data_IF_334419434718
#
_entry.id   IF_334419434718
#
_cell.length_a   1.000
_cell.length_b   1.000
_cell.length_c   1.000
_cell.angle_alpha   90.00
_cell.angle_beta   90.00
_cell.angle_gamma   90.00
#
_symmetry.space_group_name_H-M   'P 1'
#
loop_
_entity.id
_entity.type
_entity.pdbx_description
1 polymer ?
#
# COMPACT_ATOMS: atom_id res chain seq x y z
N UNK A 1 -3.44 -11.59 26.93
CA UNK A 1 -2.81 -12.32 26.15
C UNK A 1 -1.71 -12.51 26.46
N UNK A 2 -1.14 -13.81 26.28
CA UNK A 2 0.57 -14.25 27.27
C UNK A 2 1.65 -13.65 26.08
N UNK A 3 2.36 -13.43 27.30
CA UNK A 3 3.71 -12.67 26.60
C UNK A 3 5.00 -13.40 25.77
N UNK A 4 4.27 -14.77 25.37
CA UNK A 4 5.01 -15.69 23.99
C UNK A 4 3.88 -15.00 22.55
N UNK A 5 2.90 -15.14 22.91
CA UNK A 5 1.95 -15.12 21.88
C UNK A 5 2.29 -13.23 21.75
N UNK A 6 2.55 -12.05 21.97
CA UNK A 6 2.73 -11.31 21.78
C UNK A 6 4.13 -11.27 21.44
N UNK A 7 4.90 -11.91 21.73
CA UNK A 7 6.99 -12.25 20.93
C UNK A 7 6.68 -12.86 19.81
N UNK A 8 5.79 -13.73 19.32
CA UNK A 8 5.50 -13.67 17.63
C UNK A 8 5.01 -13.49 16.75
N UNK A 9 4.42 -12.14 17.29
CA UNK A 9 3.47 -11.31 16.42
C UNK A 9 3.97 -9.96 16.14
N UNK A 10 5.00 -9.82 16.98
CA UNK A 10 6.23 -8.68 17.39
C UNK A 10 7.39 -9.01 16.64
N UNK A 11 7.55 -7.92 15.22
CA UNK A 11 8.70 -7.82 14.65
C UNK A 11 9.95 -7.16 15.27
N UNK A 12 10.94 -7.65 14.67
CA UNK A 12 12.15 -6.90 15.79
C UNK A 12 12.41 -5.40 15.48
N UNK A 13 12.48 -5.03 16.81
CA UNK A 13 12.84 -3.50 17.22
C UNK A 13 11.28 -2.21 16.94
N UNK A 14 10.42 -3.29 17.32
CA UNK A 14 8.76 -2.87 17.49
C UNK A 14 8.35 -2.75 19.34
N UNK A 15 7.84 -1.93 19.10
CA UNK A 15 6.61 -1.82 20.85
C UNK A 15 5.53 -2.12 20.28
N UNK A 16 4.94 -2.58 21.16
CA UNK A 16 3.25 -2.96 21.17
C UNK A 16 2.59 -1.51 21.93
N UNK A 17 1.35 -1.10 20.72
CA UNK A 17 0.46 -0.26 21.51
C UNK A 17 -0.64 0.00 21.23
N UNK A 18 -1.17 0.22 22.21
CA UNK A 18 -3.35 -0.18 21.91
C UNK A 18 -4.06 1.55 20.44
N UNK A 19 -2.83 2.53 20.40
CA UNK A 19 -3.11 3.69 20.14
C UNK A 19 -2.64 3.27 18.46
N UNK A 20 -3.20 3.92 17.79
CA UNK A 20 -2.98 4.51 16.71
C UNK A 20 -2.90 5.70 16.28
N UNK A 21 -1.72 6.13 15.95
CA UNK A 21 -0.68 7.30 15.77
C UNK A 21 -0.89 8.09 14.70
N UNK A 22 -1.63 9.09 14.59
CA UNK A 22 -1.80 10.18 13.19
C UNK A 22 -0.28 10.20 12.68
N UNK A 23 0.24 9.54 11.30
CA UNK A 23 1.72 9.79 10.39
C UNK A 23 1.07 10.60 9.54
N UNK A 24 1.20 11.97 8.96
CA UNK A 24 1.01 12.28 8.24
C UNK A 24 1.74 13.12 6.53
N UNK A 25 2.28 13.01 5.92
CA UNK A 25 3.12 14.36 5.54
C UNK A 25 2.29 15.02 4.73
N UNK A 26 2.35 16.60 4.82
CA UNK A 26 1.33 17.44 4.56
C UNK A 26 0.03 17.74 5.18
N UNK A 27 -0.92 18.22 4.79
CA UNK A 27 -2.02 17.87 5.07
C UNK A 27 -3.11 16.85 4.74
N UNK A 28 -4.40 16.60 5.47
CA UNK A 28 -4.94 15.67 5.32
C UNK A 28 -5.86 16.07 4.42
N UNK A 29 -6.00 15.05 3.07
CA UNK A 29 -6.81 15.32 1.97
C UNK A 29 -8.12 15.35 2.55
N UNK A 30 -9.56 16.40 1.80
CA UNK A 30 -10.25 15.89 1.93
C UNK A 30 -11.43 15.47 0.85
N UNK A 31 -11.67 14.14 0.44
CA UNK A 31 -12.48 13.56 -0.60
C UNK A 31 -13.84 13.93 -0.69
N UNK A 32 -14.09 14.28 -1.92
CA UNK A 32 -15.51 14.30 -2.05
C UNK A 32 -15.83 13.22 -2.79
N UNK A 33 -16.72 12.38 -2.21
CA UNK A 33 -17.35 11.03 -2.81
C UNK A 33 -18.47 10.87 -4.33
N UNK A 34 -18.84 12.00 -3.87
CA UNK A 34 -19.22 12.77 -5.75
C UNK A 34 -18.04 12.09 -6.55
N UNK A 35 -17.26 12.82 -7.02
CA UNK A 35 -16.05 12.43 -7.28
C UNK A 35 -14.96 11.93 -7.22
N UNK A 36 -15.16 11.22 -6.18
CA UNK A 36 -14.04 9.80 -6.17
C UNK A 36 -14.17 9.29 -7.06
N UNK A 37 -12.89 8.74 -7.49
CA UNK A 37 -12.79 7.33 -8.15
C UNK A 37 -11.69 6.42 -7.93
N UNK A 38 -11.71 5.19 -8.06
CA UNK A 38 -10.30 4.43 -8.02
C UNK A 38 -9.84 3.28 -9.59
N UNK A 39 -8.87 3.40 -10.20
CA UNK A 39 -8.65 3.16 -11.14
C UNK A 39 -7.61 2.10 -11.45
N UNK A 40 -7.81 1.65 -12.14
CA UNK A 40 -6.09 0.73 -12.32
C UNK A 40 -5.79 0.98 -13.84
N UNK A 41 -4.67 0.80 -14.32
CA UNK A 41 -3.87 1.08 -15.29
C UNK A 41 -2.56 0.51 -15.25
N UNK A 42 -1.44 0.63 -17.14
CA UNK A 42 -1.03 0.51 -17.41
C UNK A 42 -0.61 -1.02 -17.67
N UNK A 43 0.17 -2.17 -17.27
CA UNK A 43 0.27 -3.61 -17.77
C UNK A 43 -0.88 -4.41 -17.07
N UNK A 44 -1.95 -4.04 -17.78
CA UNK A 44 -3.50 -5.04 -17.65
C UNK A 44 -4.22 -5.16 -19.04
N UNK A 45 -5.08 -5.87 -19.34
CA UNK A 45 -5.95 -6.39 -20.50
C UNK A 45 -6.74 -5.31 -20.60
N UNK A 46 -7.22 -5.12 -19.01
CA UNK A 46 -8.71 -4.02 -19.25
C UNK A 46 -8.53 -2.54 -18.28
N UNK A 47 -7.74 -1.42 -18.57
CA UNK A 47 -7.77 -0.65 -17.87
C UNK A 47 -9.84 -0.29 -17.00
N UNK A 48 -9.91 -0.15 -15.99
CA UNK A 48 -10.56 0.03 -15.29
C UNK A 48 -10.91 1.15 -14.37
N UNK A 49 -12.33 1.83 -13.90
CA UNK A 49 -12.36 2.83 -13.10
C UNK A 49 -13.68 2.40 -12.55
N UNK A 50 -13.82 2.75 -11.44
CA UNK A 50 -14.98 2.78 -10.31
C UNK A 50 -15.19 4.05 -9.52
N UNK A 51 -16.67 4.20 -9.65
CA UNK A 51 -16.59 5.52 -8.57
C UNK A 51 -16.86 4.84 -7.46
N UNK A 52 -17.06 5.69 -6.56
CA UNK A 52 -17.53 5.13 -4.94
C UNK A 52 -18.40 4.49 -4.84
N UNK A 53 -19.73 4.39 -5.55
CA UNK A 53 -20.60 4.04 -5.28
C UNK A 53 -20.45 2.36 -6.45
N UNK A 54 -19.84 2.46 -7.47
CA UNK A 54 -19.39 0.93 -8.00
C UNK A 54 -18.62 0.02 -6.96
N UNK A 55 -17.45 0.72 -6.65
CA UNK A 55 -16.52 0.48 -5.83
C UNK A 55 -17.20 -0.48 -4.40
N UNK A 56 -18.16 0.51 -3.86
CA UNK A 56 -18.90 -0.34 -2.90
C UNK A 56 -20.04 -1.57 -3.15
N UNK A 57 -20.10 -1.37 -4.64
CA UNK A 57 -21.04 -2.99 -4.93
C UNK A 57 -20.07 -3.98 -5.38
N UNK A 58 -18.62 -3.68 -5.45
CA UNK A 58 -17.58 -4.63 -5.59
C UNK A 58 -17.92 -6.15 -4.42
N UNK A 59 -17.38 -6.86 -4.06
CA UNK A 59 -17.59 -8.07 -3.20
C UNK A 59 -16.72 -7.68 -1.86
N UNK A 60 -16.95 -7.67 -0.42
CA UNK A 60 -16.36 -7.30 0.59
C UNK A 60 -15.79 -8.18 1.31
N UNK A 61 -14.54 -8.32 1.94
CA UNK A 61 -14.03 -8.68 2.70
C UNK A 61 -14.08 -8.30 4.13
N UNK A 62 -13.60 -8.88 4.85
CA UNK A 62 -13.18 -8.70 6.52
C UNK A 62 -12.00 -9.31 6.76
N UNK A 63 -10.55 -8.76 7.17
CA UNK A 63 -9.53 -8.72 7.13
C UNK A 63 -9.22 -8.22 9.05
N UNK A 64 -8.94 -9.09 9.86
CA UNK A 64 -7.87 -9.11 10.98
C UNK A 64 -6.69 -9.10 10.98
N UNK A 65 -5.98 -7.92 10.80
CA UNK A 65 -4.54 -8.37 10.76
C UNK A 65 -3.96 -7.32 11.93
N UNK A 66 -2.21 -7.69 11.95
CA UNK A 66 -1.65 -6.14 12.27
C UNK A 66 -0.50 -5.33 11.94
N UNK A 67 -0.47 -4.16 12.78
CA UNK A 67 -0.04 -2.77 11.90
C UNK A 67 1.25 -2.84 12.48
N UNK A 68 2.45 -2.54 11.50
CA UNK A 68 3.50 -2.19 11.99
C UNK A 68 4.62 -0.98 11.56
N UNK A 69 4.72 -0.21 11.99
CA UNK A 69 5.16 1.03 11.72
C UNK A 69 7.07 1.04 11.59
N UNK A 70 7.62 1.55 11.05
CA UNK A 70 8.74 2.35 10.37
C UNK A 70 8.96 2.49 11.62
N UNK A 71 8.56 3.35 12.44
CA UNK A 71 8.73 4.34 13.41
C UNK A 71 8.66 3.64 14.94
N UNK A 72 8.57 2.36 15.32
CA UNK A 72 8.71 1.21 15.80
C UNK A 72 7.85 0.90 16.85
N UNK A 73 5.90 1.26 16.34
CA UNK A 73 5.18 0.92 17.17
C UNK A 73 4.54 -0.29 15.52
N UNK A 74 3.46 -1.02 16.94
CA UNK A 74 3.19 -1.88 16.48
C UNK A 74 1.70 -1.56 16.85
N UNK A 75 0.17 -2.17 16.30
CA UNK A 75 -0.71 -2.59 16.92
C UNK A 75 -1.49 -4.07 16.29
N UNK A 76 -2.14 -4.31 17.11
CA UNK A 76 -2.93 -5.77 16.29
C UNK A 76 -3.99 -5.55 16.40
N UNK A 77 -4.32 -6.68 15.95
CA UNK A 77 -5.84 -7.33 16.27
C UNK A 77 -6.95 -5.87 14.89
N UNK A 78 -6.61 -5.50 14.20
CA UNK A 78 -7.22 -4.23 13.68
C UNK A 78 -8.22 -4.94 12.34
N UNK A 79 -9.20 -4.74 12.71
CA UNK A 79 -10.11 -5.32 11.68
C UNK A 79 -10.37 -4.46 10.78
N UNK A 80 -10.56 -4.55 9.22
CA UNK A 80 -10.60 -3.85 8.14
C UNK A 80 -11.92 -4.57 7.60
N UNK A 81 -12.44 -3.66 6.89
CA UNK A 81 -13.85 -4.01 5.55
C UNK A 81 -13.64 -3.25 4.60
N UNK A 82 -13.35 -3.97 3.48
CA UNK A 82 -12.94 -3.30 2.24
C UNK A 82 -13.37 -4.43 1.06
N UNK A 83 -12.72 -4.17 -0.15
CA UNK A 83 -12.53 -4.55 -1.37
C UNK A 83 -10.72 -5.45 -1.54
N UNK A 84 -11.05 -7.04 -1.81
CA UNK A 84 -10.15 -7.50 -1.79
C UNK A 84 -9.10 -7.29 -3.27
N UNK A 85 -8.12 -6.83 -2.56
CA UNK A 85 -6.91 -6.65 -4.29
C UNK A 85 -7.06 -7.71 -5.18
N UNK A 86 -7.23 -9.06 -4.97
CA UNK A 86 -7.32 -10.20 -5.50
C UNK A 86 -8.57 -10.12 -6.44
N UNK A 87 -9.47 -9.23 -6.05
CA UNK A 87 -10.64 -9.14 -6.68
C UNK A 87 -10.39 -8.07 -7.62
N UNK A 88 -9.83 -7.28 -7.50
CA UNK A 88 -9.17 -5.93 -8.45
C UNK A 88 -8.71 -6.78 -9.30
N UNK A 89 -7.19 -7.07 -9.20
CA UNK A 89 -6.35 -7.84 -9.74
C UNK A 89 -7.07 -8.99 -10.88
N UNK A 90 -8.26 -9.53 -10.38
CA UNK A 90 -8.70 -10.58 -11.60
C UNK A 90 -9.76 -9.77 -12.45
N UNK A 91 -9.90 -8.38 -11.91
CA UNK A 91 -11.01 -8.03 -13.16
C UNK A 91 -10.44 -7.10 -13.90
N UNK A 92 -9.25 -6.61 -13.59
CA UNK A 92 -8.15 -5.95 -14.65
C UNK A 92 -7.59 -6.76 -15.83
N UNK A 93 -7.56 -7.79 -15.76
CA UNK A 93 -6.27 -9.27 -16.29
C UNK A 93 -4.71 -8.27 -15.96
N UNK A 94 -4.00 -8.54 -15.00
CA UNK A 94 -3.19 -8.67 -14.90
C UNK A 94 -2.21 -8.99 -15.98
N UNK A 95 -1.56 -8.32 -16.72
CA UNK A 95 -0.09 -8.94 -17.68
C UNK A 95 0.50 -9.85 -17.15
N UNK A 96 1.29 -10.52 -18.16
CA UNK A 96 2.41 -11.25 -17.35
C UNK A 96 3.92 -10.53 -16.98
N UNK A 97 3.46 -9.35 -17.53
CA UNK A 97 5.35 -8.40 -17.36
C UNK A 97 5.17 -8.01 -16.45
N UNK A 98 4.24 -7.42 -15.97
CA UNK A 98 3.89 -6.74 -14.48
C UNK A 98 4.75 -7.16 -13.19
N UNK A 99 5.29 -6.86 -12.72
CA UNK A 99 6.05 -7.20 -11.84
C UNK A 99 5.92 -6.33 -10.08
N UNK A 100 5.16 -5.28 -10.68
CA UNK A 100 4.71 -4.29 -9.96
C UNK A 100 3.80 -3.60 -9.75
N UNK A 101 3.58 -2.50 -8.67
CA UNK A 101 2.68 -1.63 -8.73
C UNK A 101 2.65 -0.63 -8.21
N UNK A 102 2.98 0.39 -8.82
CA UNK A 102 2.59 2.08 -8.41
C UNK A 102 1.06 2.53 -7.51
N UNK A 103 1.20 2.09 -6.42
CA UNK A 103 0.21 2.76 -5.23
C UNK A 103 -0.12 4.78 -5.83
N UNK A 104 -1.26 5.36 -6.25
CA UNK A 104 -1.35 6.49 -6.37
C UNK A 104 -2.25 6.82 -5.36
N UNK A 105 -1.68 8.07 -4.26
CA UNK A 105 -2.88 8.97 -3.84
C UNK A 105 -3.38 9.93 -4.04
N UNK A 106 -4.13 10.52 -2.93
CA UNK A 106 -3.90 12.33 -3.21
C UNK A 106 -2.68 12.93 -2.45
N UNK A 107 -2.95 13.92 -2.90
CA UNK A 107 -1.50 14.71 -2.81
C UNK A 107 -0.02 14.54 -3.15
N UNK A 108 -0.58 13.39 -4.19
CA UNK A 108 0.74 13.24 -4.57
C UNK A 108 1.42 12.01 -4.19
N UNK A 109 1.13 11.66 -3.53
CA UNK A 109 1.62 10.66 -2.50
C UNK A 109 1.96 9.23 -3.17
N UNK A 110 2.71 8.32 -3.44
CA UNK A 110 3.15 7.13 -4.19
C UNK A 110 3.58 5.96 -3.23
N UNK A 111 2.99 4.89 -3.31
CA UNK A 111 4.09 3.85 -3.39
C UNK A 111 4.21 2.64 -3.75
N UNK A 112 5.67 1.88 -3.87
CA UNK A 112 5.52 0.52 -4.83
C UNK A 112 5.09 -0.99 -4.03
N UNK A 113 4.49 -1.30 -5.02
CA UNK A 113 4.42 -2.97 -4.09
C UNK A 113 4.73 -4.09 -4.92
N UNK A 114 5.22 -4.94 -4.51
CA UNK A 114 5.50 -6.21 -5.60
C UNK A 114 4.21 -6.78 -5.78
N UNK A 115 4.22 -7.49 -7.12
CA UNK A 115 2.92 -8.04 -7.59
C UNK A 115 2.63 -9.48 -6.54
N UNK A 116 3.41 -9.72 -6.20
CA UNK A 116 3.92 -11.05 -5.49
C UNK A 116 3.37 -10.60 -3.60
N UNK A 117 3.36 -9.53 -3.64
CA UNK A 117 2.92 -8.79 -1.86
C UNK A 117 1.56 -8.91 -2.27
N UNK A 118 1.01 -8.10 -3.18
CA UNK A 118 -0.24 -7.59 -3.51
C UNK A 118 -1.37 -8.98 -3.71
N UNK A 119 -0.47 -10.14 -4.21
CA UNK A 119 -1.57 -10.93 -4.37
C UNK A 119 -2.17 -11.91 -2.64
N UNK A 120 -1.57 -11.16 -1.88
CA UNK A 120 -1.90 -11.76 -0.60
C UNK A 120 -3.54 -12.13 -0.23
N UNK A 121 -3.76 -13.10 0.65
CA UNK A 121 -5.42 -13.18 0.37
C UNK A 121 -6.01 -11.78 1.52
N UNK A 122 -4.81 -11.39 2.48
CA UNK A 122 -5.40 -10.45 3.86
C UNK A 122 -5.11 -9.06 3.02
N UNK A 123 -4.77 -9.08 1.41
CA UNK A 123 -4.62 -7.54 0.81
C UNK A 123 -5.72 -6.52 0.46
N UNK A 124 -6.13 -5.96 1.14
CA UNK A 124 -7.39 -5.20 0.71
C UNK A 124 -7.79 -3.58 0.63
N UNK A 125 -7.81 -3.14 -0.33
CA UNK A 125 -8.59 -1.63 -0.37
C UNK A 125 -9.51 -1.74 1.09
N UNK A 126 -9.57 -1.12 2.09
CA UNK A 126 -10.09 -0.85 2.85
C UNK A 126 -10.70 0.41 3.31
N UNK A 127 -12.07 0.62 3.52
CA UNK A 127 -13.13 2.27 3.51
C UNK A 127 -13.57 1.78 5.06
N UNK A 128 -13.73 0.36 6.00
CA UNK A 128 -13.96 0.57 7.21
C UNK A 128 -12.69 0.13 8.00
N UNK A 129 -12.51 0.32 9.37
CA UNK A 129 -11.63 0.23 10.76
C UNK A 129 -12.52 -0.26 11.70
N UNK A 130 -12.19 -1.32 12.52
CA UNK A 130 -12.92 -1.72 13.74
C UNK A 130 -14.48 -1.25 13.69
N UNK A 131 -15.03 -1.86 12.84
CA UNK A 131 -16.24 -1.16 12.04
C UNK A 131 -16.95 -0.02 12.33
N UNK A 132 -16.14 0.86 11.96
CA UNK A 132 -16.66 2.15 11.41
C UNK A 132 -15.75 3.12 10.26
N UNK A 133 -16.43 3.88 9.57
CA UNK A 133 -15.81 4.61 8.52
C UNK A 133 -14.64 5.09 8.67
N UNK A 134 -13.87 4.66 7.93
CA UNK A 134 -12.09 5.16 8.24
C UNK A 134 -11.97 6.88 8.08
N UNK A 135 -11.42 7.29 9.28
CA UNK A 135 -11.46 8.80 9.67
C UNK A 135 -10.51 9.32 8.30
N UNK A 136 -10.62 10.38 7.91
CA UNK A 136 -9.68 10.84 7.23
C UNK A 136 -8.39 10.61 7.45
N UNK A 137 -7.57 11.23 8.89
CA UNK A 137 -6.37 10.89 8.99
C UNK A 137 -5.61 9.68 8.92
N UNK A 138 -6.77 9.00 8.79
CA UNK A 138 -6.42 7.30 8.53
C UNK A 138 -6.18 6.90 7.51
N UNK A 139 -6.63 7.86 6.50
CA UNK A 139 -7.07 7.51 4.93
C UNK A 139 -8.13 7.07 4.63
N UNK A 140 -8.89 7.56 5.00
CA UNK A 140 -10.86 7.83 4.19
C UNK A 140 -10.78 8.81 3.00
N UNK A 141 -11.66 8.28 2.34
CA UNK A 141 -12.70 7.03 2.19
C UNK A 141 -12.03 5.97 2.22
N UNK A 142 -10.43 5.58 1.53
CA UNK A 142 -9.93 4.02 1.18
C UNK A 142 -8.79 4.42 1.21
N UNK A 143 -8.59 3.10 1.64
CA UNK A 143 -6.69 2.72 1.83
C UNK A 143 -6.18 1.46 1.29
N UNK A 144 -5.25 1.31 0.82
CA UNK A 144 -4.46 0.31 0.93
C UNK A 144 -4.55 -0.08 2.40
N UNK A 145 -4.28 -1.58 2.67
CA UNK A 145 -3.89 -2.25 3.37
C UNK A 145 -2.87 -3.56 3.13
N UNK A 146 -1.71 -3.75 3.52
CA UNK A 146 -1.14 -4.40 2.85
C UNK A 146 -0.23 -5.41 4.26
N UNK A 147 -0.76 -6.23 5.12
CA UNK A 147 -0.34 -6.41 6.74
C UNK A 147 1.21 -6.93 6.46
N UNK A 148 1.80 -7.85 5.10
CA UNK A 148 2.79 -8.23 5.70
C UNK A 148 3.88 -7.38 5.73
N UNK A 149 3.55 -6.43 4.91
CA UNK A 149 4.88 -4.96 5.03
C UNK A 149 4.69 -3.69 6.26
N UNK A 150 5.55 -2.97 6.26
CA UNK A 150 5.71 -2.20 7.05
C UNK A 150 4.49 -0.94 6.37
N UNK A 151 4.20 -0.19 7.44
CA UNK A 151 2.64 0.41 6.84
C UNK A 151 2.39 1.43 6.31
N UNK A 152 3.75 1.92 5.98
CA UNK A 152 4.06 3.32 4.68
C UNK A 152 3.33 2.27 3.24
N UNK A 153 3.64 1.51 2.83
CA UNK A 153 3.40 0.49 2.02
C UNK A 153 1.84 0.66 1.81
N UNK A 154 0.80 0.32 2.54
CA UNK A 154 -0.57 0.74 3.33
C UNK A 154 -0.85 2.25 3.13
N UNK A 155 -1.08 2.38 1.97
CA UNK A 155 -0.84 3.63 0.94
C UNK A 155 -2.50 4.52 1.82
N UNK A 156 -2.77 5.62 2.12
CA UNK A 156 -3.54 6.41 2.67
C UNK A 156 -4.50 6.93 1.15
N UNK A 157 -5.63 7.64 1.43
CA UNK A 157 -6.43 8.08 0.25
C UNK A 157 -5.74 7.68 -1.43
N UNK A 158 -6.42 6.21 -1.51
CA UNK A 158 -5.78 5.24 -2.71
C UNK A 158 -6.93 5.98 -3.49
N UNK A 159 -6.17 6.80 -4.79
CA UNK A 159 -6.78 6.49 -5.54
C UNK A 159 -6.57 5.85 -7.24
N UNK A 160 -5.11 5.13 -7.65
CA UNK A 160 -5.28 4.28 -8.51
C UNK A 160 -3.93 2.93 -7.93
N UNK A 161 -4.18 2.38 -9.03
CA UNK A 161 -2.91 1.28 -9.56
C UNK A 161 -2.72 1.34 -10.08
N UNK A 162 -1.38 1.52 -10.97
CA UNK A 162 -0.29 1.74 -12.06
C UNK A 162 0.58 0.74 -12.14
N UNK A 163 0.22 -0.28 -13.01
CA UNK A 163 0.46 -1.64 -12.88
C UNK A 163 2.43 -1.98 -13.93
N UNK A 164 3.03 -2.23 -13.40
CA UNK A 164 4.67 -1.91 -14.22
C UNK A 164 5.56 -3.17 -14.65
N UNK A 165 6.44 -2.98 -15.49
CA UNK A 165 7.56 -4.35 -15.94
C UNK A 165 8.49 -3.85 -15.18
N UNK A 166 9.12 -2.94 -14.47
CA UNK A 166 9.89 -2.61 -13.17
C UNK A 166 9.48 -1.99 -12.11
N UNK A 167 10.18 -3.07 -11.15
CA UNK A 167 10.07 -2.44 -9.40
C UNK A 167 10.19 -0.65 -9.76
N UNK A 168 9.71 0.72 -9.06
CA UNK A 168 10.10 1.78 -9.10
C UNK A 168 9.93 2.51 -7.72
N UNK A 169 10.84 3.07 -6.96
CA UNK A 169 10.40 3.42 -6.02
C UNK A 169 9.20 4.83 -5.88
N UNK A 170 8.59 4.71 -4.56
CA UNK A 170 7.71 5.58 -4.68
C UNK A 170 8.01 6.52 -4.06
N UNK A 171 7.04 7.59 -2.89
CA UNK A 171 7.77 8.92 -2.19
C UNK A 171 8.67 8.39 -1.06
N UNK A 172 8.26 7.59 -0.51
CA UNK A 172 9.60 7.17 0.75
C UNK A 172 10.11 6.39 0.66
N UNK A 173 10.37 5.69 -0.32
CA UNK A 173 11.47 4.83 -1.65
C UNK A 173 12.57 5.91 -1.92
N UNK A 174 11.79 6.88 -2.85
CA UNK A 174 13.05 8.41 -3.31
C UNK A 174 13.75 8.75 -1.72
N UNK A 175 12.56 9.06 -0.57
CA UNK A 175 13.32 9.99 0.57
C UNK A 175 13.98 8.86 1.20
N UNK A 176 14.55 7.27 0.60
CA UNK A 176 15.40 6.98 1.77
C UNK A 176 15.18 5.71 2.22
N UNK A 177 13.95 5.11 2.13
CA UNK A 177 12.90 3.94 2.86
C UNK A 177 13.06 3.02 1.95
N UNK A 178 13.28 1.53 2.58
CA UNK A 178 13.60 0.10 1.99
C UNK A 178 12.38 0.13 0.74
N UNK A 179 12.90 -0.82 -0.61
CA UNK A 179 12.14 -0.59 -1.71
C UNK A 179 10.90 -2.04 -1.19
N UNK A 180 11.43 -2.70 -0.23
CA UNK A 180 10.43 -4.09 -0.43
C UNK A 180 9.35 -3.25 1.40
N UNK A 181 10.10 -3.50 2.49
CA UNK A 181 9.53 -3.14 3.33
C UNK A 181 9.22 -4.04 4.07
N UNK A 182 9.90 -5.21 3.93
CA UNK A 182 9.51 -6.38 5.40
C UNK A 182 9.75 -6.33 7.02
N UNK A 183 8.76 -5.93 7.36
CA UNK A 183 9.26 -5.50 9.33
C UNK A 183 10.02 -6.55 9.90
N UNK A 184 9.78 -8.02 9.65
CA UNK A 184 10.35 -9.00 10.08
C UNK A 184 11.52 -9.00 9.71
N UNK A 185 12.58 -8.31 8.65
CA UNK A 185 13.62 -8.52 8.42
C UNK A 185 14.21 -6.93 8.89
N UNK A 186 13.40 -6.08 9.40
CA UNK A 186 13.52 -4.97 9.62
C UNK A 186 14.21 -3.76 8.41
N UNK A 187 13.57 -3.99 7.33
CA UNK A 187 13.86 -3.33 5.38
C UNK A 187 12.98 -2.58 6.19
N UNK A 188 13.85 -1.47 7.07
CA UNK A 188 13.59 -0.22 7.37
C UNK A 188 13.96 1.26 5.80
N UNK A 189 15.24 1.22 5.78
CA UNK A 189 15.55 2.02 4.90
C UNK A 189 16.64 1.50 3.87
N UNK A 190 17.11 2.26 2.86
CA UNK A 190 17.49 2.09 1.37
C UNK A 190 19.11 1.43 1.51
N UNK A 191 20.18 1.87 2.43
CA UNK A 191 21.25 0.70 3.22
C UNK A 191 21.00 -0.21 3.41
N UNK A 192 19.70 -0.88 3.57
CA UNK A 192 19.82 -2.26 3.87
C UNK A 192 19.45 -2.83 2.69
N UNK A 193 19.20 -2.46 1.53
CA UNK A 193 19.09 -3.06 0.42
C UNK A 193 20.15 -3.81 -0.18
N UNK A 194 19.83 -4.96 -1.15
CA UNK A 194 20.78 -5.46 -1.75
C UNK A 194 21.03 -5.18 -2.68
N UNK A 195 21.80 -5.81 -3.52
CA UNK A 195 22.64 -4.90 -4.70
C UNK A 195 21.04 -5.34 -6.23
N UNK A 196 20.85 -6.11 -6.11
CA UNK A 196 19.64 -5.91 -6.64
C UNK A 196 18.77 -4.81 -6.66
N UNK A 197 18.81 -4.97 -5.99
CA UNK A 197 17.40 -4.04 -5.58
C UNK A 197 17.90 -2.34 -6.07
N UNK A 198 19.45 -2.49 -5.47
CA UNK A 198 19.83 -0.78 -5.66
C UNK A 198 20.09 -0.83 -7.41
N UNK A 199 20.23 -1.97 -8.16
CA UNK A 199 20.24 -1.93 -9.85
C UNK A 199 19.12 -1.50 -10.54
N UNK A 200 17.94 -2.23 -9.10
CA UNK A 200 16.08 -1.71 -10.18
C UNK A 200 16.28 -0.16 -9.35
N UNK A 201 16.11 0.30 -8.41
CA UNK A 201 16.32 2.06 -7.68
C UNK A 201 16.86 2.69 -9.32
N UNK A 202 17.86 2.24 -9.83
CA UNK A 202 18.91 2.90 -10.56
C UNK A 202 18.36 3.07 -11.92
N UNK A 203 18.04 1.71 -12.35
CA UNK A 203 17.41 1.32 -13.75
C UNK A 203 15.76 2.55 -13.48
N UNK A 204 15.08 2.10 -12.75
CA UNK A 204 13.79 2.68 -12.72
C UNK A 204 14.05 4.58 -12.65
N UNK A 205 15.14 5.14 -12.23
CA UNK A 205 15.63 6.28 -11.98
C UNK A 205 15.77 6.42 -13.43
N UNK A 206 16.52 5.76 -14.57
CA UNK A 206 16.89 6.33 -15.66
C UNK A 206 15.78 6.27 -16.93
N UNK A 207 14.45 5.15 -16.59
CA UNK A 207 13.50 5.49 -17.43
C UNK A 207 12.51 6.17 -16.75
N UNK A 208 12.61 6.82 -16.14
CA UNK A 208 11.50 8.20 -15.67
C UNK A 208 12.48 9.21 -16.30
N UNK A 209 13.62 9.70 -16.32
CA UNK A 209 14.14 10.67 -16.76
C UNK A 209 14.20 10.94 -18.72
N UNK A 210 14.02 9.81 -19.16
CA UNK A 210 13.76 9.56 -20.54
C UNK A 210 12.28 9.59 -21.01
N UNK A 211 11.65 9.49 -20.04
CA UNK A 211 10.35 9.95 -20.16
C UNK A 211 9.91 11.33 -20.41
N UNK A 212 10.06 12.11 -19.14
CA UNK A 212 10.98 13.56 -19.74
C UNK A 212 11.17 13.96 -20.49
N UNK A 213 12.21 13.76 -21.10
CA UNK A 213 13.01 14.34 -22.36
C UNK A 213 12.07 14.00 -23.92
N UNK A 214 11.26 13.29 -23.58
CA UNK A 214 10.19 12.78 -24.51
C UNK A 214 8.70 13.58 -24.76
N UNK A 215 8.29 14.07 -23.60
CA UNK A 215 7.37 14.51 -23.51
C UNK A 215 7.54 16.29 -23.52
#
# INVERSE_FOLDING_TARGET
MKEAETRERLPPGQVLTHKWPVLTYGETPRADLQTWTFRCFGLVDQELSWTWKEFLDLPRIEVTSDIHCVTRWSRFDNRWEGVAVAEILRRVGVRPEAVAVMAHSEAGYTTNISLADLRGDDVLLAYKHDGRDLAPEHGGPCRLVVPKLYFWKSAKWIRAFEFLDVDAPGFWEVNGYHLHADPWKEERYSDQETDAMQRMRSESARRRRGRKEIA
#
